data_IF_644181322091
#
_entry.id   IF_644181322091
#
_cell.length_a   1.000
_cell.length_b   1.000
_cell.length_c   1.000
_cell.angle_alpha   90.00
_cell.angle_beta   90.00
_cell.angle_gamma   90.00
#
_symmetry.space_group_name_H-M   'P 1'
#
loop_
_entity.id
_entity.type
_entity.pdbx_description
1 polymer ?
#
# COMPACT_ATOMS: atom_id res chain seq x y z
N UNK A 1 -13.21 -13.70 43.53
CA UNK A 1 -11.48 -13.55 43.47
C UNK A 1 -11.24 -12.81 41.85
N UNK A 2 -10.96 -11.73 41.75
CA UNK A 2 -10.81 -10.82 40.29
C UNK A 2 -9.19 -10.99 40.33
N UNK A 3 -8.94 -11.87 39.48
CA UNK A 3 -7.44 -11.91 39.27
C UNK A 3 -7.61 -11.26 38.66
N UNK A 4 -6.69 -9.65 39.11
CA UNK A 4 -6.48 -8.87 38.38
C UNK A 4 -4.73 -9.06 37.74
N UNK A 5 -4.55 -9.00 36.39
CA UNK A 5 -2.94 -9.52 35.79
C UNK A 5 -2.01 -8.27 36.66
N UNK A 6 -2.11 -7.97 37.68
CA UNK A 6 -1.51 -6.68 37.95
C UNK A 6 -0.69 -6.06 36.82
N UNK A 7 -1.23 -5.46 35.89
CA UNK A 7 -1.27 -4.15 35.23
C UNK A 7 -1.78 -2.91 36.02
N UNK A 8 -1.19 -1.53 35.45
CA UNK A 8 -1.72 -0.81 36.15
C UNK A 8 -1.61 0.05 34.31
N UNK A 9 -3.01 0.30 34.81
CA UNK A 9 -3.46 1.56 33.70
C UNK A 9 -2.30 2.41 32.76
N UNK A 10 -2.20 2.78 31.85
CA UNK A 10 -1.44 2.97 30.91
C UNK A 10 -2.12 4.40 30.44
N UNK A 11 -2.12 5.63 30.59
CA UNK A 11 -2.63 7.02 30.05
C UNK A 11 -1.46 7.08 28.41
N UNK A 12 -2.47 6.30 27.92
CA UNK A 12 -2.03 6.36 25.93
C UNK A 12 -2.60 7.71 25.47
N UNK A 13 -1.58 8.48 25.50
CA UNK A 13 -1.91 9.40 24.03
C UNK A 13 -1.46 8.95 23.19
N UNK A 14 -2.48 8.84 22.22
CA UNK A 14 -2.43 8.44 20.77
C UNK A 14 -2.01 8.70 20.00
N UNK A 15 -0.96 9.64 20.19
CA UNK A 15 -0.07 10.42 19.25
C UNK A 15 0.91 9.57 18.24
N UNK A 16 1.25 8.41 19.21
CA UNK A 16 2.21 7.51 17.95
C UNK A 16 1.55 6.48 16.79
N UNK A 17 0.40 6.26 17.40
CA UNK A 17 -0.41 5.55 16.23
C UNK A 17 -0.74 7.11 14.98
N UNK A 18 -0.96 8.08 15.74
CA UNK A 18 -1.63 8.94 14.61
C UNK A 18 -0.10 8.92 13.72
N UNK A 19 1.32 9.37 14.18
CA UNK A 19 2.40 9.46 13.66
C UNK A 19 2.77 8.25 12.62
N UNK A 20 2.32 6.92 13.06
CA UNK A 20 2.82 6.02 12.22
C UNK A 20 1.58 5.46 11.42
N UNK A 21 0.04 6.22 11.38
CA UNK A 21 -0.45 6.31 10.28
C UNK A 21 0.03 7.34 9.13
N UNK A 22 0.19 8.49 9.67
CA UNK A 22 1.24 9.11 8.91
C UNK A 22 2.33 8.88 8.02
N UNK A 23 2.96 8.28 8.48
CA UNK A 23 4.19 7.84 8.04
C UNK A 23 4.16 7.14 7.15
N UNK A 24 3.15 5.98 7.62
CA UNK A 24 2.81 4.75 6.36
C UNK A 24 1.87 4.89 5.50
N UNK A 25 1.03 6.72 5.46
CA UNK A 25 0.58 6.51 4.39
C UNK A 25 1.73 7.30 3.85
N UNK A 26 2.71 8.11 4.25
CA UNK A 26 3.80 8.50 3.00
C UNK A 26 4.10 7.79 2.26
N UNK A 27 4.86 6.67 3.12
CA UNK A 27 5.33 5.74 2.13
C UNK A 27 4.43 4.58 0.96
N UNK A 28 3.08 4.46 1.55
CA UNK A 28 2.51 4.15 0.40
C UNK A 28 2.06 5.17 -0.73
N UNK A 29 1.61 6.17 -0.64
CA UNK A 29 1.55 7.44 -1.63
C UNK A 29 3.17 8.07 -2.16
N UNK A 30 4.71 7.04 -1.93
CA UNK A 30 5.61 7.58 -2.45
C UNK A 30 6.59 8.57 -1.98
N UNK A 31 5.81 9.33 -1.21
CA UNK A 31 6.51 10.70 -0.87
C UNK A 31 7.60 10.60 -0.64
N UNK A 32 8.35 9.32 -0.44
CA UNK A 32 9.25 9.37 0.46
C UNK A 32 10.38 7.81 -1.21
N UNK A 33 10.97 8.18 -1.89
CA UNK A 33 11.71 7.54 -2.81
C UNK A 33 12.15 6.13 -2.26
N UNK A 34 12.56 5.14 -3.50
CA UNK A 34 13.18 4.14 -2.68
C UNK A 34 14.79 4.71 -2.49
N UNK A 35 15.17 3.86 -1.00
CA UNK A 35 16.71 4.79 -0.73
C UNK A 35 16.91 5.71 0.01
N UNK A 36 15.57 7.04 0.34
CA UNK A 36 15.67 8.33 0.65
C UNK A 36 15.88 7.58 1.87
N UNK A 37 17.01 8.76 2.66
CA UNK A 37 17.18 9.08 4.06
C UNK A 37 16.50 9.49 4.82
N UNK A 38 15.94 9.06 5.68
CA UNK A 38 15.44 9.98 6.84
C UNK A 38 15.79 9.97 8.45
N UNK A 39 15.43 11.16 8.75
CA UNK A 39 15.99 11.49 10.46
C UNK A 39 14.86 11.61 11.34
N UNK A 40 14.79 11.34 12.51
CA UNK A 40 14.22 11.33 13.30
C UNK A 40 13.62 12.64 13.49
N UNK A 41 14.97 13.27 13.44
CA UNK A 41 14.23 14.71 13.99
C UNK A 41 13.82 15.77 12.90
N UNK A 42 14.21 15.37 11.34
CA UNK A 42 13.74 16.16 10.33
C UNK A 42 11.99 15.47 10.41
N UNK A 43 11.35 14.38 10.47
CA UNK A 43 10.20 13.98 10.36
C UNK A 43 9.37 14.67 11.27
N UNK A 44 9.91 15.04 13.15
CA UNK A 44 9.37 15.65 14.09
C UNK A 44 9.05 16.90 13.61
N UNK A 45 10.22 17.26 12.91
CA UNK A 45 9.78 18.83 12.91
C UNK A 45 9.02 18.91 11.84
N UNK A 46 8.86 17.96 11.09
CA UNK A 46 7.98 18.05 9.85
C UNK A 46 6.21 17.66 10.26
N UNK A 47 6.11 17.03 11.34
CA UNK A 47 5.11 16.41 11.92
C UNK A 47 4.65 17.54 13.29
N UNK A 48 5.30 18.39 13.34
CA UNK A 48 5.33 19.09 14.44
C UNK A 48 5.33 18.30 15.84
N UNK A 49 5.80 17.60 16.31
CA UNK A 49 5.61 16.60 17.26
C UNK A 49 6.96 16.41 18.04
N UNK A 50 7.37 15.53 19.22
CA UNK A 50 8.27 15.69 19.85
C UNK A 50 9.28 14.12 19.26
N UNK A 51 10.14 13.86 19.41
CA UNK A 51 10.80 12.96 18.55
C UNK A 51 10.57 11.71 19.43
N UNK A 52 9.89 10.95 20.54
CA UNK A 52 9.19 10.02 21.16
C UNK A 52 8.31 9.20 19.68
N UNK A 53 7.03 9.86 20.01
CA UNK A 53 6.26 9.27 19.05
C UNK A 53 6.62 8.70 17.48
N UNK A 54 7.42 9.83 17.22
CA UNK A 54 8.18 9.39 15.55
C UNK A 54 9.20 8.50 15.86
N UNK A 55 9.69 8.21 16.86
CA UNK A 55 10.76 7.19 17.08
C UNK A 55 9.75 5.49 17.34
N UNK A 56 9.09 5.90 18.25
CA UNK A 56 8.20 4.64 17.97
C UNK A 56 7.60 3.86 16.22
N UNK A 57 7.02 4.93 16.05
CA UNK A 57 6.03 4.67 14.66
C UNK A 57 7.39 4.21 13.74
N UNK A 58 8.69 4.99 13.50
CA UNK A 58 9.70 4.60 13.07
C UNK A 58 10.40 2.50 13.45
N UNK A 59 10.30 2.81 14.54
CA UNK A 59 10.44 0.95 15.15
C UNK A 59 9.37 0.31 14.13
N UNK A 60 8.26 0.51 14.73
CA UNK A 60 7.24 -0.41 14.27
C UNK A 60 7.57 -0.33 12.24
N UNK A 61 7.74 0.51 11.68
CA UNK A 61 7.62 0.66 10.36
C UNK A 61 8.98 -0.38 9.70
N UNK A 62 10.09 -0.19 10.71
CA UNK A 62 10.85 -1.03 10.91
C UNK A 62 11.11 -2.82 10.79
N UNK A 63 10.04 -2.91 11.76
CA UNK A 63 9.27 -4.28 11.99
C UNK A 63 8.45 -4.65 10.70
N UNK A 64 7.47 -3.45 10.29
CA UNK A 64 7.12 -4.19 9.00
C UNK A 64 7.55 -4.17 7.58
N UNK A 65 9.31 -4.11 8.01
CA UNK A 65 10.33 -4.21 6.97
C UNK A 65 9.91 -2.91 6.33
N UNK A 66 8.98 -2.22 6.24
CA UNK A 66 9.05 -0.62 6.08
C UNK A 66 10.44 0.54 5.04
N UNK A 67 11.17 0.23 6.38
CA UNK A 67 12.50 1.00 6.78
C UNK A 67 13.04 0.05 7.04
N UNK A 68 14.25 0.43 6.92
CA UNK A 68 15.33 0.03 7.47
C UNK A 68 16.79 0.89 8.12
N UNK A 69 16.76 0.22 9.43
CA UNK A 69 18.22 1.09 10.19
C UNK A 69 19.06 0.79 9.76
N UNK A 70 19.92 2.02 8.95
CA UNK A 70 21.24 1.72 8.58
C UNK A 70 22.56 2.16 9.87
N UNK A 71 21.58 2.98 11.04
CA UNK A 71 22.73 3.57 12.68
C UNK A 71 21.47 4.20 13.17
N UNK A 72 22.03 4.27 14.44
CA UNK A 72 21.58 4.62 15.39
C UNK A 72 20.57 6.27 15.19
N UNK A 73 21.12 6.72 14.18
CA UNK A 73 20.87 8.15 13.58
C UNK A 73 20.09 7.88 12.21
N UNK A 74 20.17 6.84 11.58
CA UNK A 74 19.75 6.88 9.94
C UNK A 74 18.69 5.65 9.61
N UNK A 75 17.79 6.30 8.65
CA UNK A 75 16.40 5.30 8.62
C UNK A 75 16.75 5.39 7.35
N UNK A 76 16.58 4.36 6.64
CA UNK A 76 16.31 4.60 4.99
C UNK A 76 15.18 4.18 4.66
N UNK A 77 14.26 4.24 3.17
CA UNK A 77 13.70 3.37 2.26
C UNK A 77 14.07 2.18 1.78
N UNK A 78 13.58 1.27 2.06
CA UNK A 78 14.72 0.36 1.36
C UNK A 78 14.32 0.36 0.02
N UNK A 79 15.50 -0.07 -0.77
CA UNK A 79 15.69 -0.39 -2.47
C UNK A 79 15.42 -2.10 -2.40
N UNK A 80 14.18 -2.07 -3.01
CA UNK A 80 13.21 -3.50 -3.08
C UNK A 80 14.34 -4.66 -3.94
N UNK A 81 14.77 -5.79 -3.53
CA UNK A 81 15.07 -6.24 -4.71
C UNK A 81 14.30 -7.07 -5.54
N UNK A 82 14.67 -7.42 -6.49
CA UNK A 82 13.59 -8.10 -7.56
C UNK A 82 13.14 -9.51 -6.39
N UNK A 83 13.63 -10.09 -6.09
CA UNK A 83 13.42 -11.54 -5.48
C UNK A 83 12.54 -11.00 -4.72
N UNK A 84 12.13 -10.18 -3.84
CA UNK A 84 11.69 -9.51 -2.74
C UNK A 84 10.01 -9.09 -3.42
N UNK A 85 10.41 -8.38 -4.56
CA UNK A 85 9.21 -7.97 -5.64
C UNK A 85 8.34 -9.28 -5.74
N UNK A 86 9.03 -10.11 -6.63
CA UNK A 86 8.48 -11.30 -6.91
C UNK A 86 7.97 -12.21 -5.78
N UNK A 87 8.12 -12.51 -4.73
CA UNK A 87 7.68 -12.98 -3.42
C UNK A 87 6.18 -11.80 -3.35
N UNK A 88 6.44 -10.89 -2.84
CA UNK A 88 5.30 -10.25 -2.43
C UNK A 88 4.71 -9.96 -3.70
N UNK A 89 4.37 -9.81 -4.89
CA UNK A 89 3.76 -10.27 -6.04
C UNK A 89 3.19 -11.66 -5.94
N UNK A 90 3.95 -12.61 -5.85
CA UNK A 90 3.17 -13.56 -5.54
C UNK A 90 2.09 -14.21 -4.59
N UNK A 91 1.96 -13.70 -3.26
CA UNK A 91 1.19 -13.39 -2.18
C UNK A 91 -0.16 -12.67 -2.58
N UNK A 92 0.44 -10.84 -2.74
CA UNK A 92 -0.77 -10.23 -3.15
C UNK A 92 -1.81 -11.29 -4.92
N UNK A 93 -1.22 -11.85 -5.32
CA UNK A 93 -1.99 -11.98 -6.09
C UNK A 93 -2.69 -13.25 -5.76
N UNK A 94 -2.46 -14.32 -4.64
CA UNK A 94 -3.47 -15.05 -3.86
C UNK A 94 -4.28 -14.36 -2.83
N UNK A 95 -3.90 -13.30 -2.17
CA UNK A 95 -4.48 -12.90 -1.50
C UNK A 95 -5.64 -11.43 -1.91
N UNK A 96 -5.15 -10.79 -2.99
CA UNK A 96 -6.20 -9.80 -3.68
C UNK A 96 -7.21 -10.79 -4.47
N UNK A 97 -6.78 -11.58 -4.91
CA UNK A 97 -7.49 -12.49 -5.62
C UNK A 97 -8.94 -12.82 -5.14
N UNK A 98 -8.45 -13.49 -4.03
CA UNK A 98 -9.34 -13.91 -3.00
C UNK A 98 -10.26 -12.83 -2.51
N UNK A 99 -9.90 -11.56 -2.12
CA UNK A 99 -10.80 -9.95 -1.89
C UNK A 99 -11.71 -9.96 -3.29
N UNK A 100 -11.43 -10.37 -4.36
CA UNK A 100 -11.97 -9.65 -5.65
C UNK A 100 -13.30 -10.79 -5.35
N UNK A 101 -12.65 -12.12 -5.58
CA UNK A 101 -13.60 -13.09 -5.67
C UNK A 101 -14.89 -12.94 -4.66
N UNK A 102 -14.23 -12.46 -3.23
CA UNK A 102 -15.37 -12.70 -2.10
C UNK A 102 -16.21 -11.10 -2.36
N UNK A 103 -15.57 -9.98 -2.89
CA UNK A 103 -16.13 -8.74 -3.45
C UNK A 103 -17.04 -8.83 -4.44
N UNK A 104 -16.87 -9.77 -5.56
CA UNK A 104 -17.93 -9.62 -6.60
C UNK A 104 -19.16 -10.77 -6.07
N UNK A 105 -19.19 -11.42 -4.67
CA UNK A 105 -20.23 -12.01 -4.54
C UNK A 105 -21.20 -10.89 -3.37
N UNK A 106 -20.69 -9.91 -3.03
CA UNK A 106 -20.96 -9.59 -1.29
C UNK A 106 -21.36 -7.55 -1.80
N UNK A 107 -20.56 -7.38 -3.00
CA UNK A 107 -20.88 -5.97 -3.70
C UNK A 107 -22.35 -5.58 -3.57
N UNK A 108 -22.59 -4.50 -3.17
CA UNK A 108 -23.90 -3.47 -3.04
C UNK A 108 -23.60 -2.74 -4.61
N UNK A 109 -24.86 -2.18 -4.58
CA UNK A 109 -24.88 -1.25 -5.76
C UNK A 109 -24.13 0.22 -5.85
N UNK A 110 -23.89 0.05 -3.83
CA UNK A 110 -23.52 1.67 -4.16
C UNK A 110 -21.91 1.26 -4.12
N UNK A 111 -21.57 0.42 -3.68
CA UNK A 111 -19.87 -0.50 -3.26
C UNK A 111 -19.68 -0.41 -5.40
N UNK A 112 -19.88 -0.73 -5.90
CA UNK A 112 -20.22 -1.16 -7.04
C UNK A 112 -19.93 0.92 -8.08
N UNK A 113 -20.81 1.53 -7.93
CA UNK A 113 -20.74 2.72 -8.17
C UNK A 113 -19.60 3.63 -7.17
N UNK A 114 -19.44 3.35 -6.16
CA UNK A 114 -17.92 3.81 -5.68
C UNK A 114 -16.33 3.42 -6.47
N UNK A 115 -16.28 1.72 -6.91
CA UNK A 115 -15.58 1.16 -7.69
C UNK A 115 -15.44 2.20 -8.67
N UNK A 116 -16.21 2.24 -9.78
CA UNK A 116 -16.66 3.15 -11.07
C UNK A 116 -16.07 4.11 -10.61
N UNK A 117 -16.70 5.03 -9.50
CA UNK A 117 -15.64 6.35 -9.39
C UNK A 117 -14.17 6.34 -9.39
N UNK A 118 -13.91 5.52 -8.60
CA UNK A 118 -12.41 5.50 -8.27
C UNK A 118 -11.85 5.14 -9.81
N UNK A 119 -12.24 4.34 -10.32
CA UNK A 119 -11.64 3.89 -11.81
C UNK A 119 -11.75 5.10 -12.85
N UNK A 120 -12.99 6.23 -12.65
CA UNK A 120 -12.76 7.23 -14.07
C UNK A 120 -11.91 8.13 -13.56
N UNK A 121 -11.74 8.47 -11.98
CA UNK A 121 -11.26 9.29 -11.18
C UNK A 121 -9.57 9.17 -11.05
N UNK A 122 -9.14 7.36 -11.38
CA UNK A 122 -8.18 7.73 -11.54
C UNK A 122 -7.52 7.70 -13.15
N UNK A 123 -8.05 6.85 -14.33
CA UNK A 123 -7.68 7.54 -15.41
C UNK A 123 -7.89 9.06 -15.78
N UNK A 124 -8.94 9.87 -15.51
CA UNK A 124 -8.73 11.13 -15.18
C UNK A 124 -7.12 11.96 -14.69
N UNK A 125 -6.37 11.24 -13.42
CA UNK A 125 -5.62 11.73 -12.82
C UNK A 125 -4.36 10.88 -13.58
N UNK A 126 -4.49 10.44 -14.23
CA UNK A 126 -3.35 9.59 -15.45
C UNK A 126 -3.59 10.16 -16.45
N UNK A 127 -4.56 10.68 -17.08
CA UNK A 127 -4.67 11.59 -18.07
C UNK A 127 -4.07 13.24 -18.46
N UNK A 128 -4.23 13.72 -16.79
CA UNK A 128 -3.68 14.99 -16.44
C UNK A 128 -1.82 15.09 -15.80
N UNK A 129 -1.46 14.11 -15.63
CA UNK A 129 -0.19 12.97 -15.08
C UNK A 129 0.11 13.73 -13.75
N UNK A 130 -1.11 13.84 -12.67
CA UNK A 130 -1.11 13.59 -11.68
C UNK A 130 -0.97 12.30 -11.20
N UNK A 131 0.42 11.63 -11.17
CA UNK A 131 1.28 10.54 -10.87
C UNK A 131 0.49 10.07 -9.00
N UNK A 132 1.11 10.82 -8.56
CA UNK A 132 0.32 10.85 -7.01
C UNK A 132 -1.23 10.83 -7.06
N UNK A 133 -2.17 11.51 -7.42
CA UNK A 133 -3.21 11.02 -7.23
C UNK A 133 -3.59 9.87 -7.75
N UNK A 134 -3.31 9.74 -8.99
CA UNK A 134 -3.48 8.26 -9.18
C UNK A 134 -2.99 6.84 -8.69
N UNK A 135 -1.63 7.39 -7.99
CA UNK A 135 -1.81 6.19 -7.30
C UNK A 135 -2.49 5.69 -5.77
N UNK A 136 -2.61 7.07 -5.54
CA UNK A 136 -3.77 6.99 -3.92
C UNK A 136 -4.88 6.55 -4.65
N UNK A 137 -5.66 6.57 -6.11
CA UNK A 137 -6.85 6.30 -5.91
C UNK A 137 -6.80 4.48 -6.56
N UNK A 138 -5.79 4.20 -7.33
CA UNK A 138 -5.22 2.90 -7.38
C UNK A 138 -4.90 1.98 -6.18
N UNK A 139 -4.52 2.37 -5.00
CA UNK A 139 -4.59 1.69 -4.04
C UNK A 139 -5.60 1.42 -3.04
N UNK A 140 -6.47 3.02 -3.05
CA UNK A 140 -8.02 2.78 -2.55
C UNK A 140 -8.90 1.73 -3.28
N UNK A 141 -8.57 1.40 -4.83
CA UNK A 141 -9.09 0.36 -5.14
C UNK A 141 -9.44 -1.01 -4.58
N UNK A 142 -7.70 -0.96 -4.74
CA UNK A 142 -7.34 -2.34 -4.37
C UNK A 142 -7.75 -2.55 -3.10
N UNK A 143 -7.72 -1.91 -1.77
CA UNK A 143 -8.13 -1.78 -0.44
C UNK A 143 -9.84 -1.74 -0.51
N UNK A 144 -10.36 -1.19 -1.49
CA UNK A 144 -12.02 -1.51 -1.41
C UNK A 144 -12.24 -2.83 -1.26
N UNK A 145 -11.67 -3.77 -2.44
CA UNK A 145 -12.26 -5.09 -2.81
C UNK A 145 -12.19 -5.72 -1.31
N UNK A 146 -10.77 -5.94 -0.33
CA UNK A 146 -11.20 -6.21 0.70
C UNK A 146 -11.61 -5.47 1.76
N UNK A 147 -12.59 -4.85 1.87
CA UNK A 147 -13.22 -3.46 2.46
C UNK A 147 -14.93 -4.32 2.07
N UNK A 148 -14.90 -4.39 0.42
CA UNK A 148 -16.37 -5.12 0.23
C UNK A 148 -16.45 -6.47 0.43
N UNK A 149 -15.36 -7.20 0.44
CA UNK A 149 -15.19 -8.27 0.65
C UNK A 149 -15.47 -9.05 2.24
N UNK A 150 -15.25 -7.93 3.13
CA UNK A 150 -15.70 -7.78 4.76
C UNK A 150 -14.32 -8.58 5.70
N UNK A 151 -13.34 -8.69 4.56
CA UNK A 151 -12.26 -8.93 5.09
C UNK A 151 -11.39 -8.50 6.29
N UNK A 152 -11.32 -7.91 6.61
CA UNK A 152 -10.49 -7.26 7.84
C UNK A 152 -8.91 -7.48 7.92
N UNK A 153 -8.93 -8.81 8.35
CA UNK A 153 -7.84 -9.55 8.44
C UNK A 153 -7.10 -9.09 7.02
N UNK A 154 -7.70 -9.77 6.08
CA UNK A 154 -7.10 -9.57 4.61
C UNK A 154 -6.39 -8.12 4.04
N UNK A 155 -7.43 -7.21 4.99
CA UNK A 155 -7.39 -5.51 4.47
C UNK A 155 -6.02 -5.09 5.26
N UNK A 156 -5.73 -5.95 6.64
CA UNK A 156 -4.22 -5.61 7.18
C UNK A 156 -2.92 -6.35 6.53
N UNK A 157 -3.31 -7.79 6.25
CA UNK A 157 -2.11 -8.33 5.63
C UNK A 157 -1.86 -7.50 4.17
N UNK A 158 -2.30 -6.99 3.31
CA UNK A 158 -2.52 -5.97 2.01
C UNK A 158 -1.68 -4.65 2.48
N UNK A 159 -2.38 -3.80 3.61
CA UNK A 159 -1.51 -2.61 4.54
C UNK A 159 -0.13 -3.09 4.66
N UNK A 160 0.45 -4.19 5.11
CA UNK A 160 1.46 -4.22 5.05
C UNK A 160 2.77 -4.64 3.78
N UNK A 161 2.29 -5.63 2.96
CA UNK A 161 2.60 -5.81 1.55
C UNK A 161 2.39 -4.38 1.21
N UNK A 162 1.95 -3.37 1.02
CA UNK A 162 1.75 -1.95 0.00
C UNK A 162 2.52 -1.16 1.08
N UNK A 163 2.91 -1.13 2.39
CA UNK A 163 3.95 -0.15 3.28
C UNK A 163 5.16 -0.84 2.38
N UNK A 164 5.65 -1.74 2.23
CA UNK A 164 6.69 -2.27 1.39
C UNK A 164 7.08 -1.86 -0.03
N UNK A 165 5.62 -2.19 -0.78
CA UNK A 165 5.88 -1.52 -2.25
C UNK A 165 5.38 -0.34 -2.66
N UNK A 166 5.02 0.30 -1.63
CA UNK A 166 4.39 1.84 -2.06
C UNK A 166 5.49 2.99 -2.87
N UNK A 167 6.84 2.86 -2.21
CA UNK A 167 7.76 3.26 -2.80
C UNK A 167 8.31 3.22 -4.13
N UNK A 168 8.16 1.95 -4.29
CA UNK A 168 8.47 1.18 -5.75
C UNK A 168 7.33 1.27 -6.87
N UNK A 169 6.25 1.07 -6.37
CA UNK A 169 4.91 1.16 -7.10
C UNK A 169 4.78 3.06 -7.54
N UNK A 170 5.39 3.80 -6.63
CA UNK A 170 5.24 4.84 -6.82
C UNK A 170 6.25 5.50 -7.96
N UNK A 171 7.21 4.96 -8.02
CA UNK A 171 8.78 5.24 -9.23
C UNK A 171 8.18 4.69 -10.25
N UNK A 172 7.28 3.58 -10.18
CA UNK A 172 6.77 3.07 -11.79
C UNK A 172 5.55 3.79 -12.26
N UNK A 173 4.82 4.55 -11.90
CA UNK A 173 3.65 5.12 -12.27
C UNK A 173 4.37 5.80 -13.68
N UNK A 174 4.75 7.05 -13.52
CA UNK A 174 5.24 7.91 -14.27
C UNK A 174 5.38 7.11 -15.65
N UNK A 175 6.00 6.06 -15.42
CA UNK A 175 6.80 5.33 -16.73
C UNK A 175 5.33 4.10 -16.74
N UNK A 176 4.29 3.48 -16.32
CA UNK A 176 3.41 2.96 -16.60
C UNK A 176 2.20 3.31 -17.26
N UNK A 177 1.81 4.85 -16.54
CA UNK A 177 0.74 4.96 -17.00
C UNK A 177 -0.67 4.48 -16.74
N UNK A 178 -1.16 4.21 -18.03
CA UNK A 178 -2.48 3.55 -17.83
C UNK A 178 -2.11 2.03 -17.44
N UNK A 179 -1.55 1.18 -18.14
CA UNK A 179 -0.96 0.03 -17.62
C UNK A 179 -0.96 -0.51 -16.22
N UNK A 180 -1.24 0.31 -15.42
CA UNK A 180 -1.19 0.66 -13.82
C UNK A 180 -2.69 0.28 -13.93
N UNK A 181 -3.38 0.17 -14.26
CA UNK A 181 -5.02 -0.09 -14.44
C UNK A 181 -5.60 -0.96 -15.66
N UNK A 182 -4.95 -1.33 -16.42
CA UNK A 182 -5.30 -1.99 -17.56
C UNK A 182 -7.04 -2.84 -17.62
N UNK A 183 -6.42 -3.37 -16.16
CA UNK A 183 -7.95 -4.57 -15.86
C UNK A 183 -8.55 -3.88 -14.83
N UNK A 184 -8.86 -2.64 -14.28
CA UNK A 184 -9.52 -2.26 -13.66
C UNK A 184 -11.28 -2.43 -14.34
N UNK A 185 -11.63 -1.78 -15.15
CA UNK A 185 -12.76 -1.99 -16.18
C UNK A 185 -13.17 -3.82 -16.27
N UNK A 186 -12.39 -4.79 -16.26
CA UNK A 186 -12.81 -6.19 -16.59
C UNK A 186 -13.38 -6.22 -15.39
N UNK A 187 -12.45 -6.24 -14.08
CA UNK A 187 -12.60 -6.34 -12.90
C UNK A 187 -13.71 -5.83 -12.31
N UNK A 188 -14.19 -4.77 -12.59
CA UNK A 188 -15.98 -4.12 -11.95
C UNK A 188 -16.60 -4.85 -12.92
N UNK A 189 -16.41 -4.99 -14.40
CA UNK A 189 -17.34 -5.74 -14.72
C UNK A 189 -17.92 -7.08 -14.54
N UNK A 190 -16.39 -7.85 -13.63
CA UNK A 190 -16.95 -9.05 -13.24
C UNK A 190 -17.98 -9.21 -11.81
N UNK A 191 -17.36 -8.09 -11.05
CA UNK A 191 -18.25 -7.69 -9.63
C UNK A 191 -19.40 -7.56 -10.14
N UNK A 192 -19.85 -6.63 -11.15
CA UNK A 192 -21.59 -6.05 -11.62
C UNK A 192 -21.83 -7.45 -12.21
N UNK A 193 -21.25 -8.38 -12.28
CA UNK A 193 -22.04 -9.48 -13.24
C UNK A 193 -21.78 -10.49 -12.10
N UNK A 194 -21.94 -10.63 -10.57
CA UNK A 194 -21.80 -11.17 -9.75
C UNK A 194 -20.51 -12.46 -10.18
N UNK A 195 -19.83 -12.35 -11.24
CA UNK A 195 -18.58 -13.51 -11.53
C UNK A 195 -17.46 -13.48 -10.64
N UNK A 196 -17.13 -14.45 -9.36
CA UNK A 196 -16.01 -14.45 -8.53
C UNK A 196 -15.16 -14.96 -8.92
N UNK A 197 -15.22 -16.17 -10.64
CA UNK A 197 -13.96 -16.67 -11.19
C UNK A 197 -13.36 -15.50 -12.12
N UNK A 198 -14.01 -14.69 -12.55
CA UNK A 198 -13.67 -13.53 -13.48
C UNK A 198 -13.49 -12.26 -12.59
N UNK A 199 -13.53 -11.72 -11.38
CA UNK A 199 -13.24 -10.91 -10.73
C UNK A 199 -11.94 -11.13 -10.03
N UNK A 200 -11.56 -12.46 -9.55
CA UNK A 200 -10.32 -13.24 -9.26
C UNK A 200 -9.47 -13.10 -10.95
N UNK A 201 -9.92 -13.61 -11.85
CA UNK A 201 -8.75 -13.81 -12.96
C UNK A 201 -8.39 -12.35 -13.00
N UNK A 202 -9.24 -10.83 -13.32
CA UNK A 202 -8.92 -9.32 -13.23
C UNK A 202 -7.75 -9.27 -12.74
N UNK A 203 -8.62 -8.77 -11.20
CA UNK A 203 -6.97 -8.33 -10.30
C UNK A 203 -5.88 -9.13 -10.20
N UNK A 204 -5.92 -10.71 -10.66
CA UNK A 204 -4.33 -11.38 -10.91
C UNK A 204 -3.70 -11.14 -12.70
N UNK A 205 -4.90 -10.53 -13.11
CA UNK A 205 -4.10 -10.08 -14.10
C UNK A 205 -3.60 -8.63 -14.32
N UNK A 206 -4.62 -7.53 -13.66
CA UNK A 206 -4.05 -6.15 -12.77
C UNK A 206 -2.13 -6.12 -12.42
N UNK A 207 -2.25 -6.93 -11.25
CA UNK A 207 -1.00 -7.21 -10.77
C UNK A 207 -0.02 -7.85 -11.60
N UNK A 208 -0.25 -8.95 -12.11
CA UNK A 208 0.57 -9.04 -13.39
C UNK A 208 1.36 -8.08 -14.36
N UNK A 209 0.25 -7.71 -15.19
CA UNK A 209 0.11 -6.62 -16.34
C UNK A 209 0.82 -5.81 -15.89
N UNK A 210 0.93 -4.91 -14.72
CA UNK A 210 1.87 -4.02 -14.01
C UNK A 210 3.14 -4.66 -14.11
N UNK A 211 3.59 -5.79 -13.71
CA UNK A 211 4.84 -6.41 -13.03
C UNK A 211 5.83 -5.98 -13.91
N UNK A 212 5.63 -5.81 -15.61
CA UNK A 212 6.30 -6.01 -16.51
C UNK A 212 7.42 -4.08 -16.27
N UNK A 213 6.66 -3.11 -16.09
CA UNK A 213 6.98 -1.61 -16.15
C UNK A 213 7.59 -1.69 -14.12
N UNK A 214 6.81 -2.14 -13.46
CA UNK A 214 7.85 -2.35 -12.04
C UNK A 214 9.30 -2.86 -11.88
N UNK A 215 9.42 -4.02 -12.85
CA UNK A 215 10.46 -4.84 -13.19
C UNK A 215 11.69 -4.00 -13.82
N UNK A 216 10.95 -3.04 -14.94
CA UNK A 216 12.05 -2.51 -15.41
C UNK A 216 12.52 -1.05 -14.83
N UNK A 217 11.67 -0.82 -14.05
CA UNK A 217 12.10 0.37 -12.73
C UNK A 217 12.94 0.04 -12.01
N UNK A 218 12.51 -1.73 -11.66
CA UNK A 218 12.99 -1.57 -10.37
C UNK A 218 14.68 -2.05 -10.84
N UNK A 219 15.49 -2.37 -11.85
CA UNK A 219 16.53 -2.70 -12.53
C UNK A 219 17.04 -1.33 -12.84
N UNK A 220 16.29 0.08 -12.97
CA UNK A 220 16.81 1.55 -13.28
C UNK A 220 17.48 1.57 -11.80
N UNK A 221 16.55 1.68 -10.83
CA UNK A 221 16.90 1.66 -9.26
C UNK A 221 18.54 1.17 -8.84
N UNK A 222 19.48 1.68 -9.00
CA UNK A 222 20.91 1.50 -8.85
C UNK A 222 20.29 0.91 -6.88
N UNK A 223 21.04 0.19 -6.52
CA UNK A 223 20.61 -0.15 -4.73
C UNK A 223 22.02 1.04 -4.26
N UNK A 224 21.32 1.50 -3.09
CA UNK A 224 22.37 2.73 -2.37
C UNK A 224 23.62 2.15 -2.12
N UNK A 225 24.23 2.55 -2.66
CA UNK A 225 25.94 1.92 -2.50
C UNK A 225 25.95 1.71 -0.76
N UNK A 226 26.73 1.03 -0.61
CA UNK A 226 27.42 0.43 0.70
C UNK A 226 28.17 1.62 1.23
#
# INVERSE_FOLDING_TARGET
MNETFGFQAVAHDNLGEVVYGQLSEALIRGRFAPGARLTIRDLAQSLGTSVTPVRDAILRLIQDEALVQKSAREVRVPVMTLERYLEIRQIRVKLEGLGAREAALKATPDDIARLRDLIDRNEHAIAIEDWSGALELNQTFHFALAEIADMAVLRGILGRLWLQMGPLIAASYEHGGRTMIDHHHALLAAIEARDADGAERAIVDDIKGASSVIIDRLAALKPAGD
#
